data_IF_708898282688
#
_entry.id   IF_708898282688
#
_cell.length_a   1.000
_cell.length_b   1.000
_cell.length_c   1.000
_cell.angle_alpha   90.00
_cell.angle_beta   90.00
_cell.angle_gamma   90.00
#
_symmetry.space_group_name_H-M   'P 1'
#
loop_
_entity.id
_entity.type
_entity.pdbx_description
1 polymer ?
#
# COMPACT_ATOMS: atom_id res chain seq x y z
N UNK A 1 16.24 -17.67 12.12
CA UNK A 1 16.51 -16.18 12.30
C UNK A 1 15.64 -16.01 13.61
N UNK A 2 16.57 -15.10 14.46
CA UNK A 2 16.14 -14.20 15.84
C UNK A 2 15.10 -13.00 15.85
N UNK A 3 14.57 -13.47 16.43
CA UNK A 3 12.88 -12.65 17.02
C UNK A 3 13.63 -11.69 18.09
N UNK A 4 13.50 -10.30 17.68
CA UNK A 4 13.80 -9.07 18.65
C UNK A 4 12.46 -8.59 18.77
N UNK A 5 12.74 -7.99 20.05
CA UNK A 5 10.93 -7.65 20.94
C UNK A 5 11.06 -6.56 20.37
N UNK A 6 10.15 -6.02 20.36
CA UNK A 6 9.79 -3.77 20.03
C UNK A 6 8.70 -3.61 20.75
N UNK A 7 8.87 -3.10 21.85
CA UNK A 7 7.93 -2.53 23.02
C UNK A 7 7.42 -1.31 22.01
N UNK A 8 5.80 -1.42 21.84
CA UNK A 8 4.92 -0.44 21.46
C UNK A 8 4.03 0.37 22.00
N UNK A 9 3.90 1.80 22.22
CA UNK A 9 2.59 2.51 23.34
C UNK A 9 1.51 2.40 21.98
N UNK A 10 0.83 1.76 22.57
CA UNK A 10 -0.71 1.89 21.75
C UNK A 10 -2.02 2.29 22.66
N UNK A 11 -2.36 3.20 22.28
CA UNK A 11 -3.72 3.60 22.90
C UNK A 11 -4.94 2.90 23.29
N UNK A 12 -5.73 2.85 24.13
CA UNK A 12 -6.53 1.81 24.56
C UNK A 12 -7.61 1.50 23.56
N UNK A 13 -8.04 2.25 22.68
CA UNK A 13 -8.79 2.29 21.33
C UNK A 13 -8.63 0.87 20.75
N UNK A 14 -6.80 1.58 20.18
CA UNK A 14 -6.27 0.53 19.36
C UNK A 14 -6.04 -0.34 19.83
N UNK A 15 -5.59 -0.93 20.77
CA UNK A 15 -5.46 -2.09 21.46
C UNK A 15 -7.02 -2.94 21.93
N UNK A 16 -8.09 -2.28 22.13
CA UNK A 16 -9.19 -3.35 21.89
C UNK A 16 -9.77 -3.80 20.43
N UNK A 17 -9.35 -3.09 19.51
CA UNK A 17 -9.74 -3.22 17.81
C UNK A 17 -8.66 -5.03 17.73
N UNK A 18 -7.74 -4.18 18.42
CA UNK A 18 -6.78 -5.47 17.87
C UNK A 18 -6.89 -6.98 18.73
N UNK A 19 -7.03 -6.83 20.00
CA UNK A 19 -7.66 -7.93 20.36
C UNK A 19 -9.12 -8.82 20.03
N UNK A 20 -10.04 -7.85 19.71
CA UNK A 20 -11.04 -7.90 18.86
C UNK A 20 -10.93 -8.83 17.40
N UNK A 21 -9.63 -8.47 16.78
CA UNK A 21 -9.40 -8.91 15.56
C UNK A 21 -8.76 -10.10 16.01
N UNK A 22 -7.81 -10.32 16.57
CA UNK A 22 -6.81 -11.46 17.17
C UNK A 22 -8.32 -12.58 17.57
N UNK A 23 -9.31 -12.36 18.02
CA UNK A 23 -10.97 -12.90 18.95
C UNK A 23 -10.95 -13.67 17.51
N UNK A 24 -11.14 -12.88 16.29
CA UNK A 24 -12.28 -12.90 15.51
C UNK A 24 -11.34 -13.71 14.08
N UNK A 25 -10.15 -14.17 14.56
CA UNK A 25 -8.97 -14.73 13.39
C UNK A 25 -8.72 -15.96 14.13
N UNK A 26 -9.04 -15.85 15.68
CA UNK A 26 -8.18 -17.26 16.03
C UNK A 26 -7.18 -17.20 15.96
N UNK A 27 -6.42 -15.90 16.29
CA UNK A 27 -4.91 -15.58 16.67
C UNK A 27 -4.70 -14.91 17.91
N UNK A 28 -3.08 -14.71 18.19
CA UNK A 28 -2.74 -14.06 19.50
C UNK A 28 -2.30 -12.78 19.17
N UNK A 29 -3.00 -11.69 19.90
CA UNK A 29 -2.74 -10.37 19.56
C UNK A 29 -0.99 -10.27 18.84
N UNK A 30 -0.19 -10.31 19.51
CA UNK A 30 0.97 -10.44 19.25
C UNK A 30 1.17 -10.52 17.65
N UNK A 31 0.55 -12.12 16.96
CA UNK A 31 0.57 -12.11 15.65
C UNK A 31 -0.38 -11.08 14.85
N UNK A 32 -1.22 -11.02 15.46
CA UNK A 32 -2.06 -9.63 14.50
C UNK A 32 -1.39 -8.20 14.47
N UNK A 33 -0.08 -7.97 15.59
CA UNK A 33 0.72 -6.94 15.35
C UNK A 33 1.80 -6.98 14.58
N UNK A 34 2.56 -8.09 14.38
CA UNK A 34 3.34 -8.67 13.51
C UNK A 34 3.13 -8.19 12.16
N UNK A 35 1.99 -9.31 11.83
CA UNK A 35 1.26 -9.13 10.87
C UNK A 35 0.95 -7.68 10.11
N UNK A 36 0.07 -7.25 10.86
CA UNK A 36 0.26 -5.86 10.25
C UNK A 36 1.14 -4.92 10.49
N UNK A 37 2.80 -5.35 11.47
CA UNK A 37 3.66 -4.56 11.00
C UNK A 37 4.15 -4.87 9.85
N UNK A 38 4.22 -5.77 9.30
CA UNK A 38 4.81 -6.57 8.08
C UNK A 38 4.33 -6.14 6.68
N UNK A 39 2.69 -6.16 6.84
CA UNK A 39 1.67 -5.66 5.67
C UNK A 39 2.23 -4.03 5.81
N UNK A 40 2.46 -3.26 6.57
CA UNK A 40 2.73 -2.02 6.58
C UNK A 40 4.11 -1.77 6.10
N UNK A 41 4.94 -2.44 6.66
CA UNK A 41 6.16 -2.15 5.72
C UNK A 41 6.56 -2.18 4.46
N UNK A 42 5.76 -4.09 4.29
CA UNK A 42 5.57 -3.86 2.76
C UNK A 42 5.11 -3.04 1.59
N UNK A 43 4.06 -2.50 2.23
CA UNK A 43 3.35 -1.54 1.34
C UNK A 43 4.41 -0.05 1.21
N UNK A 44 5.18 0.47 2.61
CA UNK A 44 5.66 1.28 2.69
C UNK A 44 6.47 1.72 1.68
N UNK A 45 7.78 0.29 1.83
CA UNK A 45 8.97 0.23 0.69
C UNK A 45 8.39 -0.12 -0.67
N UNK A 46 7.52 -0.96 -0.44
CA UNK A 46 6.94 -0.53 -2.19
C UNK A 46 6.91 0.92 -2.84
N UNK A 47 5.77 1.51 -2.25
CA UNK A 47 5.72 3.02 -2.41
C UNK A 47 7.04 3.48 -2.48
N UNK A 48 7.87 3.46 -1.67
CA UNK A 48 9.41 4.65 -1.77
C UNK A 48 10.11 4.19 -2.63
N UNK A 49 9.94 2.77 -3.22
CA UNK A 49 10.94 1.99 -4.14
C UNK A 49 10.46 2.03 -5.75
N UNK A 50 9.22 2.25 -5.44
CA UNK A 50 8.45 2.75 -6.52
C UNK A 50 8.44 4.26 -7.35
N UNK A 51 8.63 4.82 -6.52
CA UNK A 51 8.83 6.54 -6.35
C UNK A 51 10.28 6.59 -6.75
N UNK A 52 11.20 5.87 -5.78
CA UNK A 52 12.38 6.12 -6.32
C UNK A 52 12.67 5.73 -7.67
N UNK A 53 12.16 4.58 -8.08
CA UNK A 53 12.55 4.10 -9.48
C UNK A 53 11.95 4.88 -10.72
N UNK A 54 10.79 5.26 -10.30
CA UNK A 54 10.72 6.14 -11.47
C UNK A 54 11.22 7.77 -11.12
N UNK A 55 11.58 8.12 -10.16
CA UNK A 55 12.33 9.67 -10.80
C UNK A 55 14.06 9.14 -11.46
N UNK A 56 14.10 7.98 -10.69
CA UNK A 56 15.52 7.34 -11.87
C UNK A 56 15.66 7.57 -13.04
N UNK A 57 14.46 6.85 -13.95
CA UNK A 57 13.84 6.66 -14.77
C UNK A 57 13.47 7.88 -15.70
N UNK A 58 12.90 8.75 -15.13
CA UNK A 58 12.87 10.15 -15.58
C UNK A 58 14.16 11.04 -15.62
N UNK A 59 14.90 10.84 -14.71
CA UNK A 59 16.40 11.55 -14.62
C UNK A 59 17.47 10.84 -15.65
N UNK A 60 16.96 9.49 -16.41
CA UNK A 60 17.87 8.81 -17.18
C UNK A 60 17.27 8.77 -18.38
N UNK A 61 16.16 9.61 -19.05
CA UNK A 61 15.37 9.67 -20.07
C UNK A 61 15.08 8.57 -20.37
N UNK A 62 14.40 7.83 -19.62
CA UNK A 62 13.96 6.31 -19.95
C UNK A 62 12.57 5.84 -20.21
N UNK A 63 11.73 7.05 -18.98
CA UNK A 63 10.32 7.30 -18.23
C UNK A 63 9.37 7.30 -19.86
N UNK A 64 8.79 6.36 -20.47
CA UNK A 64 7.32 6.72 -20.91
C UNK A 64 6.47 7.94 -20.46
N UNK A 65 6.69 8.85 -20.94
CA UNK A 65 5.87 10.32 -20.46
C UNK A 65 4.11 9.86 -21.31
N UNK A 66 2.98 10.28 -20.93
CA UNK A 66 1.79 10.63 -21.68
C UNK A 66 1.63 12.24 -20.84
N UNK A 67 1.04 12.80 -22.18
CA UNK A 67 0.26 14.51 -22.04
C UNK A 67 -0.88 14.18 -21.44
N UNK A 68 -1.19 15.28 -20.66
CA UNK A 68 -2.41 15.58 -20.02
C UNK A 68 -3.71 15.08 -21.47
N UNK A 69 -3.32 15.94 -22.46
CA UNK A 69 -4.58 15.72 -23.24
C UNK A 69 -4.64 14.31 -23.94
N UNK A 70 -3.66 13.56 -24.20
CA UNK A 70 -3.69 12.21 -24.68
C UNK A 70 -4.65 11.35 -23.15
N UNK A 71 -3.71 11.43 -21.99
CA UNK A 71 -4.86 10.85 -20.77
C UNK A 71 -6.38 11.08 -21.04
N UNK A 72 -7.02 12.46 -21.08
CA UNK A 72 -8.13 12.38 -21.02
C UNK A 72 -8.72 12.29 -22.41
N UNK A 73 -8.01 11.96 -23.19
CA UNK A 73 -9.07 11.49 -24.84
C UNK A 73 -8.69 9.95 -24.72
N UNK A 74 -8.13 9.09 -23.99
CA UNK A 74 -8.11 7.63 -23.34
C UNK A 74 -9.66 7.83 -22.88
N UNK A 75 -9.65 8.61 -21.26
CA UNK A 75 -10.62 8.16 -20.63
C UNK A 75 -11.79 8.58 -21.66
N UNK A 76 -12.62 9.84 -22.03
CA UNK A 76 -13.56 9.77 -22.81
C UNK A 76 -14.14 8.59 -23.54
N UNK A 77 -13.08 8.23 -24.43
CA UNK A 77 -13.23 7.21 -25.54
C UNK A 77 -13.55 5.43 -24.69
N UNK A 78 -12.97 5.81 -23.08
CA UNK A 78 -13.29 4.72 -22.37
C UNK A 78 -14.78 4.58 -21.55
N UNK A 79 -15.10 5.29 -21.79
CA UNK A 79 -16.51 6.32 -21.63
C UNK A 79 -17.45 6.09 -22.28
N UNK A 80 -17.20 6.28 -23.70
CA UNK A 80 -18.29 5.96 -25.00
C UNK A 80 -18.48 4.59 -25.06
N UNK A 81 -17.62 3.83 -25.00
CA UNK A 81 -17.46 2.23 -25.51
C UNK A 81 -18.54 1.87 -24.19
N UNK A 82 -18.62 2.26 -23.15
CA UNK A 82 -19.20 1.61 -22.14
C UNK A 82 -20.85 2.19 -22.28
N UNK A 83 -21.02 3.08 -22.86
CA UNK A 83 -22.08 3.39 -23.16
C UNK A 83 -22.80 2.94 -24.26
N UNK A 84 -22.26 2.37 -25.40
CA UNK A 84 -22.19 1.80 -26.52
C UNK A 84 -22.44 0.27 -26.45
N UNK A 85 -22.51 -0.10 -24.91
CA UNK A 85 -22.44 -1.54 -24.65
C UNK A 85 -23.80 -2.02 -23.97
#
# INVERSE_FOLDING_TARGET
MSKDTVAVRVDPDLRQRLDKLADAFGQTRSSIINDALRQYADHQEWQVNLIAERAESLEADKAVLISHEDVLATFDQRFADKEAG
#
